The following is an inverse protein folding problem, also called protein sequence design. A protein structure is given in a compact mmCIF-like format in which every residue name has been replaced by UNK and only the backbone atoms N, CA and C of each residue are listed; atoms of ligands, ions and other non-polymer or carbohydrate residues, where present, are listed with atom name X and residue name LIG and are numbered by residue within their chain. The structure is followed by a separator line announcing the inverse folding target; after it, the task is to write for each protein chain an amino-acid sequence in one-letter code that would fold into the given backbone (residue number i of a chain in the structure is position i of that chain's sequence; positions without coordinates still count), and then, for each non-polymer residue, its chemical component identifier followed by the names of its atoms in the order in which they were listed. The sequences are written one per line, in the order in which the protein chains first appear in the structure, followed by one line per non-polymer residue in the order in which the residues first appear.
data_IF_152382017884
#
_entry.id   IF_152382017884
#
_cell.length_a   1.000
_cell.length_b   1.000
_cell.length_c   1.000
_cell.angle_alpha   90.00
_cell.angle_beta   90.00
_cell.angle_gamma   90.00
#
_symmetry.space_group_name_H-M   'P 1'
#
loop_
_entity.id
_entity.type
_entity.pdbx_description
1 polymer ?
#
# COMPACT_ATOMS: atom_id res chain seq x y z
N UNK A 1 30.04 -56.97 -6.82
CA UNK A 1 28.94 -56.65 -6.01
C UNK A 1 29.62 -55.58 -5.19
N UNK A 2 29.59 -54.50 -6.30
CA UNK A 2 29.65 -52.98 -5.16
C UNK A 2 28.75 -52.30 -4.82
N UNK A 3 28.13 -52.17 -3.82
CA UNK A 3 26.67 -50.69 -3.59
C UNK A 3 27.30 -49.52 -3.84
N UNK A 4 26.82 -48.82 -4.89
CA UNK A 4 26.31 -47.91 -4.93
C UNK A 4 25.83 -46.99 -4.06
N UNK A 5 26.36 -45.98 -3.10
CA UNK A 5 25.79 -45.28 -2.22
C UNK A 5 24.90 -43.90 -2.95
N UNK A 6 23.68 -43.98 -3.41
CA UNK A 6 22.83 -42.70 -3.47
C UNK A 6 22.71 -41.63 -2.52
N UNK A 7 23.41 -40.47 -2.39
CA UNK A 7 23.32 -39.26 -1.35
C UNK A 7 21.99 -38.72 -2.04
N UNK A 8 21.09 -38.45 -1.65
CA UNK A 8 19.93 -37.76 -1.60
C UNK A 8 20.23 -36.94 -1.23
N UNK A 9 20.21 -35.50 -2.02
CA UNK A 9 20.37 -34.33 -1.40
C UNK A 9 19.10 -33.62 -1.34
N UNK A 10 19.04 -33.23 -0.38
CA UNK A 10 17.35 -32.98 0.11
C UNK A 10 17.38 -31.07 -0.07
N UNK A 11 16.96 -30.94 -1.57
CA UNK A 11 16.99 -29.40 -1.37
C UNK A 11 15.95 -29.00 -0.65
N UNK A 12 16.18 -28.20 0.42
CA UNK A 12 14.98 -27.43 0.96
C UNK A 12 14.44 -26.36 0.36
N UNK A 13 13.29 -26.48 -0.05
CA UNK A 13 12.66 -25.48 -0.93
C UNK A 13 12.04 -24.38 0.27
N UNK A 14 12.64 -23.20 0.85
CA UNK A 14 12.12 -22.42 1.44
C UNK A 14 11.00 -22.05 0.51
N UNK A 15 9.87 -21.59 1.85
CA UNK A 15 8.88 -20.94 0.98
C UNK A 15 9.03 -19.88 1.30
N UNK A 16 8.62 -19.13 -0.33
CA UNK A 16 9.28 -17.41 -0.47
C UNK A 16 7.58 -16.86 0.34
N UNK A 17 6.79 -17.98 0.90
CA UNK A 17 5.37 -17.05 1.19
C UNK A 17 5.30 -16.05 2.49
N UNK A 18 5.88 -17.07 3.18
CA UNK A 18 6.13 -16.31 4.40
C UNK A 18 7.22 -14.78 4.46
N UNK A 19 7.66 -14.18 3.89
CA UNK A 19 8.53 -13.35 3.80
C UNK A 19 7.66 -11.93 3.92
N UNK A 20 6.62 -12.21 3.40
CA UNK A 20 5.92 -10.71 3.15
C UNK A 20 4.75 -10.24 4.48
N UNK A 21 4.42 -11.40 5.21
CA UNK A 21 3.54 -10.99 5.79
C UNK A 21 4.28 -10.81 7.31
N UNK A 22 5.54 -10.90 7.53
CA UNK A 22 6.70 -10.73 8.79
C UNK A 22 7.60 -9.48 8.09
N UNK A 23 7.48 -8.91 7.39
CA UNK A 23 8.00 -7.86 6.44
C UNK A 23 8.08 -6.82 7.97
N UNK A 24 9.82 -6.35 8.02
CA UNK A 24 9.92 -5.48 8.88
C UNK A 24 9.18 -6.16 10.22
N UNK A 25 8.96 -7.09 10.70
CA UNK A 25 8.35 -7.41 12.14
C UNK A 25 9.58 -7.17 13.16
N UNK A 26 10.95 -7.80 13.23
CA UNK A 26 11.82 -7.41 13.95
C UNK A 26 12.48 -6.34 14.12
N UNK A 27 12.39 -5.45 13.08
CA UNK A 27 12.42 -4.00 13.24
C UNK A 27 11.38 -3.08 14.24
N UNK A 28 10.25 -3.29 14.03
CA UNK A 28 9.03 -3.00 14.65
C UNK A 28 9.33 -3.24 16.16
N UNK A 29 9.13 -4.61 16.32
CA UNK A 29 9.26 -5.01 18.05
C UNK A 29 10.59 -4.72 18.53
N UNK A 30 11.77 -4.54 18.27
CA UNK A 30 12.67 -3.72 18.26
C UNK A 30 13.18 -2.54 18.62
N UNK A 31 12.74 -1.37 17.91
CA UNK A 31 12.74 -0.17 17.65
C UNK A 31 11.35 1.05 17.78
N UNK A 32 9.96 0.30 16.90
CA UNK A 32 9.31 1.19 16.60
C UNK A 32 8.10 0.78 17.89
N UNK A 33 8.05 0.11 18.34
CA UNK A 33 7.39 -0.24 19.32
C UNK A 33 7.18 0.47 20.65
N UNK A 34 8.93 0.05 20.92
CA UNK A 34 8.64 1.16 22.47
C UNK A 34 8.57 2.58 21.69
N UNK A 35 9.08 3.00 20.75
CA UNK A 35 8.53 4.57 20.25
C UNK A 35 7.23 4.96 20.10
N UNK A 36 6.36 4.21 19.95
CA UNK A 36 4.68 3.97 20.01
C UNK A 36 3.92 4.22 21.34
N UNK A 37 4.61 3.48 22.15
CA UNK A 37 4.32 2.72 23.36
C UNK A 37 4.72 4.46 24.30
N UNK A 38 5.86 5.26 23.35
CA UNK A 38 6.77 5.92 24.57
C UNK A 38 5.57 7.67 24.41
N UNK A 39 5.21 7.61 23.07
CA UNK A 39 4.52 8.56 22.32
C UNK A 39 3.58 8.60 21.84
N UNK A 40 2.77 7.27 21.53
CA UNK A 40 1.57 6.93 21.21
C UNK A 40 0.43 6.62 22.25
N UNK A 41 0.55 5.47 22.64
CA UNK A 41 -0.07 4.60 23.24
C UNK A 41 -1.08 5.24 24.40
N UNK A 42 0.10 5.95 25.37
CA UNK A 42 -1.05 6.83 26.08
C UNK A 42 -2.06 7.58 25.92
N UNK A 43 -2.27 7.80 24.40
CA UNK A 43 -3.48 8.43 23.87
C UNK A 43 -4.63 7.51 23.20
N UNK A 44 -3.57 6.79 22.36
CA UNK A 44 -3.90 5.91 21.14
C UNK A 44 -3.96 4.42 21.55
N UNK A 45 -4.53 3.64 22.72
CA UNK A 45 -4.22 2.43 22.99
C UNK A 45 -4.67 2.10 24.57
N UNK A 46 -4.73 0.95 24.70
CA UNK A 46 -5.47 0.46 26.43
C UNK A 46 -7.05 0.72 26.38
N UNK A 47 -7.74 0.93 25.79
CA UNK A 47 -9.23 0.97 25.67
C UNK A 47 -9.29 3.26 25.76
N UNK A 48 -8.10 3.93 25.35
CA UNK A 48 -7.82 5.20 25.04
C UNK A 48 -7.66 5.73 23.74
N UNK A 49 -8.87 6.45 22.91
CA UNK A 49 -9.03 6.43 21.29
C UNK A 49 -9.13 8.19 21.59
N UNK A 50 -8.03 9.09 21.68
CA UNK A 50 -8.12 10.20 21.58
C UNK A 50 -8.59 10.49 19.86
N UNK A 51 -9.30 11.45 19.57
CA UNK A 51 -9.66 11.78 17.81
C UNK A 51 -10.11 10.64 17.56
N UNK A 52 -10.85 9.96 17.76
CA UNK A 52 -11.54 8.37 17.39
C UNK A 52 -10.46 7.47 16.34
N UNK A 53 -9.40 7.78 16.74
CA UNK A 53 -8.03 6.90 16.94
C UNK A 53 -7.29 5.92 17.82
N UNK A 54 -7.26 4.46 17.72
CA UNK A 54 -6.30 3.54 18.38
C UNK A 54 -5.90 2.22 18.06
N UNK A 55 -5.16 1.98 18.36
CA UNK A 55 -4.30 0.85 17.75
C UNK A 55 -4.72 -0.81 18.26
N UNK A 56 -5.86 -0.64 19.05
CA UNK A 56 -6.30 -2.03 19.84
C UNK A 56 -7.07 -2.99 19.33
N UNK A 57 -7.19 -2.27 17.87
CA UNK A 57 -8.05 -3.06 17.10
C UNK A 57 -7.17 -4.39 16.51
N UNK A 58 -5.96 -4.44 16.50
CA UNK A 58 -5.55 -4.89 15.46
C UNK A 58 -4.80 -6.74 16.86
N UNK A 59 -5.03 -7.88 16.44
CA UNK A 59 -4.30 -9.02 17.44
C UNK A 59 -3.08 -9.71 17.14
N UNK A 60 -2.65 -8.84 15.66
CA UNK A 60 -1.26 -9.31 15.47
C UNK A 60 -0.90 -8.28 14.66
N UNK A 61 0.65 -8.89 14.48
CA UNK A 61 1.55 -7.76 13.63
C UNK A 61 1.16 -7.83 12.48
N UNK A 62 0.50 -9.09 11.64
CA UNK A 62 -0.02 -8.91 10.36
C UNK A 62 -1.18 -8.37 10.28
N UNK A 63 -1.96 -8.58 11.33
CA UNK A 63 -3.18 -7.69 11.27
C UNK A 63 -3.33 -5.78 10.83
N UNK A 64 -2.16 -5.65 12.26
CA UNK A 64 -1.45 -4.07 12.49
C UNK A 64 -0.87 -3.59 10.81
N UNK A 65 -0.52 -4.27 10.58
CA UNK A 65 0.95 -4.06 9.30
C UNK A 65 0.10 -3.85 8.28
N UNK A 66 -1.49 -4.77 8.03
CA UNK A 66 -2.00 -4.72 6.91
C UNK A 66 -2.88 -3.31 6.77
N UNK A 67 -3.24 -2.79 7.98
CA UNK A 67 -3.91 -1.59 7.68
C UNK A 67 -3.18 -0.31 7.28
N UNK A 68 -3.79 -0.14 5.95
CA UNK A 68 -2.76 1.09 5.35
C UNK A 68 -3.63 1.96 6.05
N UNK A 69 -4.54 2.67 6.20
CA UNK A 69 -5.34 3.29 6.61
C UNK A 69 -4.56 3.93 7.87
N UNK A 70 -4.71 3.37 8.81
CA UNK A 70 -3.63 3.80 10.15
C UNK A 70 -2.69 4.22 10.01
N UNK A 71 -2.07 3.36 9.19
CA UNK A 71 -0.51 3.75 8.79
C UNK A 71 -0.66 4.79 8.15
N UNK A 72 -1.30 5.05 7.06
CA UNK A 72 -1.31 6.54 6.46
C UNK A 72 -1.33 7.78 6.97
N UNK A 73 -2.27 7.12 8.33
CA UNK A 73 -2.93 8.51 9.75
C UNK A 73 -1.73 8.59 10.15
N UNK A 74 -1.02 7.47 10.37
CA UNK A 74 0.20 7.73 11.41
C UNK A 74 1.25 8.70 10.87
N UNK A 75 1.68 8.05 9.68
CA UNK A 75 2.45 8.75 8.87
C UNK A 75 2.63 9.92 8.67
N UNK A 76 1.00 10.33 8.38
CA UNK A 76 0.77 11.75 8.17
C UNK A 76 0.96 12.80 9.12
N UNK A 77 0.40 12.58 10.59
CA UNK A 77 1.14 13.12 11.81
C UNK A 77 2.40 13.17 12.01
N UNK A 78 3.29 12.18 11.82
CA UNK A 78 4.63 12.02 12.10
C UNK A 78 5.50 12.96 11.17
N UNK A 79 4.72 13.17 10.07
CA UNK A 79 5.54 13.59 8.74
C UNK A 79 5.03 15.02 9.09
N UNK A 80 4.26 15.69 9.72
CA UNK A 80 3.42 17.16 9.77
C UNK A 80 3.74 17.57 11.17
N UNK A 81 4.13 16.50 12.05
CA UNK A 81 4.81 17.32 13.25
C UNK A 81 3.42 17.40 14.42
N UNK A 82 2.33 17.30 13.81
CA UNK A 82 1.51 17.67 14.63
C UNK A 82 1.23 16.70 15.76
N UNK A 83 1.82 15.43 15.77
CA UNK A 83 1.82 14.32 16.71
C UNK A 83 3.19 14.35 17.60
N UNK A 84 3.22 14.15 18.70
CA UNK A 84 2.33 14.06 19.72
C UNK A 84 1.96 15.69 19.95
N UNK A 85 0.93 16.00 20.87
CA UNK A 85 0.33 17.19 21.19
C UNK A 85 1.08 18.10 21.76
N UNK A 86 1.48 19.43 21.55
CA UNK A 86 2.64 19.96 22.32
C UNK A 86 2.58 20.16 23.78
N UNK A 87 1.84 19.62 24.53
CA UNK A 87 2.08 18.80 25.92
C UNK A 87 2.30 17.94 26.26
N UNK A 88 3.18 16.77 25.12
CA UNK A 88 3.12 15.58 25.50
C UNK A 88 4.91 15.41 24.85
N UNK A 89 5.59 15.05 25.55
CA UNK A 89 6.77 14.38 24.86
C UNK A 89 7.07 14.48 23.34
N UNK A 90 7.64 14.62 22.77
CA UNK A 90 7.76 14.33 21.47
C UNK A 90 8.49 14.14 20.49
N UNK A 91 8.78 12.86 19.94
CA UNK A 91 10.35 12.36 19.11
C UNK A 91 10.80 13.53 18.74
N UNK A 92 12.42 12.94 19.43
CA UNK A 92 13.63 13.85 18.07
C UNK A 92 13.21 13.46 16.54
N UNK A 93 14.11 13.98 16.00
CA UNK A 93 13.73 14.06 14.54
C UNK A 93 14.39 12.65 14.18
N UNK A 94 15.44 12.21 14.54
CA UNK A 94 15.72 10.66 14.12
C UNK A 94 14.71 9.65 14.68
N UNK A 95 13.97 9.63 15.51
CA UNK A 95 12.93 8.83 16.07
C UNK A 95 12.24 8.58 14.93
N UNK A 96 11.77 9.92 15.12
CA UNK A 96 10.28 10.39 14.26
C UNK A 96 10.57 10.29 12.49
N UNK A 97 11.98 9.91 12.05
CA UNK A 97 12.70 9.26 10.25
C UNK A 97 12.19 8.21 10.58
N UNK A 98 12.84 7.44 11.55
CA UNK A 98 13.19 5.63 11.96
C UNK A 98 11.83 4.88 11.95
N UNK A 99 10.71 5.83 12.61
CA UNK A 99 9.20 5.49 11.95
C UNK A 99 8.84 5.47 10.97
N UNK A 100 8.90 6.84 10.53
CA UNK A 100 8.59 7.58 8.96
C UNK A 100 9.43 6.09 7.58
N UNK A 101 10.66 5.86 8.12
CA UNK A 101 11.28 5.09 7.15
C UNK A 101 10.56 3.73 7.08
N UNK A 102 10.12 3.20 8.75
CA UNK A 102 9.72 1.69 8.41
C UNK A 102 8.49 1.54 7.93
N UNK A 103 7.30 2.80 8.23
CA UNK A 103 6.31 2.42 7.73
C UNK A 103 6.44 2.45 6.02
N UNK A 104 7.49 3.20 5.46
CA UNK A 104 7.59 2.96 3.85
C UNK A 104 7.92 1.97 3.95
N UNK A 105 8.73 1.75 4.43
CA UNK A 105 9.63 0.15 3.99
C UNK A 105 8.80 -1.27 4.24
N UNK A 106 7.74 -1.19 5.72
CA UNK A 106 7.59 -2.17 6.20
C UNK A 106 6.14 -2.40 5.62
N UNK A 107 5.24 -1.06 5.51
CA UNK A 107 3.82 -1.19 5.16
C UNK A 107 3.39 -0.89 3.77
N UNK A 108 4.37 0.35 3.38
CA UNK A 108 3.66 0.31 2.14
C UNK A 108 4.82 0.05 1.51
N UNK A 109 5.61 -0.97 1.01
CA UNK A 109 6.30 -2.10 0.40
C UNK A 109 6.01 -2.18 -0.78
N UNK A 110 6.90 -1.87 -2.26
CA UNK A 110 5.98 -2.19 -3.16
C UNK A 110 7.26 -3.54 -3.97
N UNK A 111 5.88 -4.72 -3.88
CA UNK A 111 6.42 -5.77 -4.48
C UNK A 111 6.69 -5.79 -6.12
N UNK A 112 7.81 -5.52 -6.72
CA UNK A 112 7.97 -5.57 -8.34
C UNK A 112 7.66 -7.10 -8.85
N UNK A 113 7.26 -7.86 -7.91
CA UNK A 113 6.46 -9.70 -8.54
C UNK A 113 5.17 -9.38 -8.58
N UNK A 114 4.71 -8.77 -8.09
CA UNK A 114 3.45 -8.32 -7.65
C UNK A 114 2.58 -6.68 -7.57
N UNK A 115 2.78 -6.03 -8.72
CA UNK A 115 2.79 -4.60 -8.86
C UNK A 115 1.02 -4.89 -8.75
N UNK A 116 0.92 -4.03 -7.54
CA UNK A 116 -0.36 -2.76 -7.09
C UNK A 116 -0.76 -2.15 -7.78
N UNK A 117 -1.49 -1.92 -8.88
CA UNK A 117 -1.40 -0.33 -9.61
C UNK A 117 -2.15 0.90 -9.04
N UNK A 118 -2.77 0.12 -7.58
CA UNK A 118 -3.79 1.15 -6.81
C UNK A 118 -5.17 1.01 -7.23
N UNK A 119 -5.90 2.30 -6.35
CA UNK A 119 -7.31 2.33 -7.09
C UNK A 119 -7.26 3.27 -8.11
N UNK A 120 -8.21 1.88 -8.90
CA UNK A 120 -8.07 2.29 -10.21
C UNK A 120 -9.91 2.78 -10.72
N UNK A 121 -10.04 3.83 -11.37
CA UNK A 121 -11.71 3.62 -11.24
C UNK A 121 -11.70 2.92 -12.86
N UNK A 122 -12.94 2.66 -12.20
CA UNK A 122 -13.86 2.25 -13.49
C UNK A 122 -14.33 3.53 -14.39
N UNK A 123 -14.21 3.03 -15.88
CA UNK A 123 -14.69 4.30 -17.02
C UNK A 123 -14.40 3.83 -18.17
N UNK A 124 -15.33 4.40 -18.97
CA UNK A 124 -15.48 4.28 -20.25
C UNK A 124 -14.11 3.92 -21.11
N UNK A 125 -14.46 3.69 -22.40
CA UNK A 125 -12.79 3.87 -23.47
C UNK A 125 -13.79 5.14 -23.57
N UNK A 126 -12.64 6.66 -24.11
CA UNK A 126 -12.92 7.73 -25.08
C UNK A 126 -13.18 7.15 -26.38
N UNK A 127 -13.21 8.28 -27.45
CA UNK A 127 -14.03 8.24 -28.69
C UNK A 127 -12.27 7.11 -29.58
N UNK A 128 -11.22 7.98 -29.08
CA UNK A 128 -9.88 7.21 -29.87
C UNK A 128 -10.15 6.04 -29.26
N UNK A 129 -9.76 5.37 -28.12
CA UNK A 129 -9.37 4.04 -27.50
C UNK A 129 -10.61 3.29 -28.32
N UNK A 130 -11.48 3.78 -28.19
CA UNK A 130 -13.19 2.49 -28.80
C UNK A 130 -13.01 2.65 -30.19
N UNK A 131 -12.28 3.43 -31.11
CA UNK A 131 -12.34 3.66 -32.18
C UNK A 131 -11.19 2.45 -33.17
N UNK A 132 -9.78 2.30 -31.82
CA UNK A 132 -8.70 1.54 -32.07
C UNK A 132 -8.85 0.34 -31.71
N UNK A 133 -9.49 -0.17 -30.70
CA UNK A 133 -10.23 -1.16 -30.12
C UNK A 133 -11.22 -1.86 -31.02
N UNK A 134 -12.27 -1.32 -31.89
CA UNK A 134 -13.07 -1.33 -33.23
C UNK A 134 -12.01 -2.29 -34.25
N UNK A 135 -11.01 -1.28 -34.39
CA UNK A 135 -10.13 -1.30 -35.59
C UNK A 135 -9.25 -2.74 -35.37
N UNK A 136 -8.89 -3.11 -34.14
CA UNK A 136 -7.78 -4.12 -33.70
C UNK A 136 -8.65 -5.42 -33.55
N UNK A 137 -10.27 -5.61 -33.19
CA UNK A 137 -10.50 -6.62 -32.96
C UNK A 137 -11.47 -7.05 -34.49
N UNK A 138 -11.67 -6.30 -35.04
CA UNK A 138 -12.63 -5.98 -36.29
C UNK A 138 -12.14 -5.98 -37.39
N UNK A 139 -10.67 -5.60 -37.64
CA UNK A 139 -9.90 -5.44 -38.55
C UNK A 139 -10.45 -4.35 -39.60
N UNK A 140 -11.68 -3.69 -38.98
CA UNK A 140 -12.01 -2.11 -40.03
C UNK A 140 -11.40 -1.19 -39.34
N UNK A 141 -11.44 -0.69 -40.57
CA UNK A 141 -11.12 1.50 -40.30
C UNK A 141 -12.58 2.29 -40.23
N UNK A 142 -13.70 2.03 -40.26
CA UNK A 142 -14.56 3.00 -39.56
C UNK A 142 -14.10 3.15 -38.19
N UNK A 143 -14.64 4.55 -38.21
CA UNK A 143 -14.86 5.48 -36.83
C UNK A 143 -15.91 5.34 -36.16
N UNK A 144 -16.72 4.89 -36.00
CA UNK A 144 -18.09 4.60 -35.11
C UNK A 144 -18.04 5.66 -33.93
N UNK A 145 -17.29 5.92 -33.00
CA UNK A 145 -17.39 7.05 -32.07
C UNK A 145 -17.24 8.53 -32.64
N UNK A 146 -17.62 8.56 -33.89
CA UNK A 146 -17.15 10.25 -34.80
C UNK A 146 -18.70 11.13 -33.74
N UNK A 147 -19.29 9.84 -33.89
CA UNK A 147 -20.79 10.35 -33.77
C UNK A 147 -21.18 10.49 -32.10
N UNK A 148 -20.21 9.80 -31.54
CA UNK A 148 -20.52 9.49 -29.87
C UNK A 148 -20.64 11.33 -29.26
N UNK A 149 -21.24 11.71 -28.30
CA UNK A 149 -20.74 12.87 -27.28
C UNK A 149 -19.41 13.05 -26.87
N UNK A 150 -18.97 14.01 -26.71
CA UNK A 150 -17.46 13.97 -26.95
C UNK A 150 -16.87 14.51 -25.52
N UNK A 151 -15.86 13.72 -25.09
CA UNK A 151 -14.83 13.18 -24.31
C UNK A 151 -14.96 14.21 -23.16
N UNK A 152 -15.18 14.08 -21.73
CA UNK A 152 -14.69 15.11 -21.37
C UNK A 152 -12.67 15.11 -20.69
N UNK A 153 -12.15 16.07 -20.32
CA UNK A 153 -10.92 16.67 -20.37
C UNK A 153 -10.42 16.97 -18.85
N UNK A 154 -9.51 15.97 -18.28
CA UNK A 154 -9.13 16.39 -17.19
C UNK A 154 -7.80 16.57 -17.57
N UNK A 155 -6.82 17.45 -16.41
CA UNK A 155 -5.60 18.44 -17.05
C UNK A 155 -5.24 18.71 -17.95
N UNK A 156 -6.35 18.95 -19.27
CA UNK A 156 -5.66 19.09 -20.75
C UNK A 156 -5.63 17.36 -21.32
N UNK A 157 -6.42 16.19 -20.24
CA UNK A 157 -5.70 15.47 -21.02
C UNK A 157 -7.41 14.30 -21.07
N UNK A 158 -7.61 13.66 -22.41
CA UNK A 158 -8.29 12.64 -22.94
C UNK A 158 -9.07 11.43 -22.55
N UNK A 159 -7.74 10.88 -21.39
CA UNK A 159 -8.04 9.70 -21.61
C UNK A 159 -7.82 9.54 -20.04
N UNK A 160 -7.56 10.58 -19.15
CA UNK A 160 -7.91 10.22 -17.75
C UNK A 160 -9.34 9.50 -17.07
N UNK A 161 -9.09 8.72 -16.00
CA UNK A 161 -9.96 7.65 -15.46
C UNK A 161 -11.17 8.46 -15.01
N UNK A 162 -11.21 9.73 -13.97
CA UNK A 162 -12.04 10.43 -13.19
C UNK A 162 -12.85 11.14 -13.66
N UNK A 163 -12.77 11.54 -14.96
CA UNK A 163 -13.82 12.38 -15.56
C UNK A 163 -14.67 11.48 -16.73
N UNK A 164 -13.59 10.41 -17.40
CA UNK A 164 -14.51 9.36 -18.26
C UNK A 164 -15.75 8.81 -16.95
N UNK A 165 -16.56 9.53 -17.06
CA UNK A 165 -17.93 8.36 -15.99
C UNK A 165 -18.72 7.87 -16.91
N UNK A 166 -19.42 6.54 -16.49
CA UNK A 166 -20.37 5.33 -17.19
C UNK A 166 -21.73 6.28 -16.54
N UNK A 167 -22.30 6.43 -17.52
CA UNK A 167 -23.99 7.41 -16.54
C UNK A 167 -24.82 5.72 -17.10
#
# INVERSE_FOLDING_TARGET
MFPRHLHFLLIAALPCAARAAERGQEEFEKKIRPLLEQYCFDCHADGVDKGDFTFDEHKDYAALRSDFKLWDHVRQQLVTHVMPPEKKPAPVIEERDAMVAWIDDAVFWFDPARPDPGHVTLRRLNRNEYNNTVRDLLFVDTRPAREFPPDDTGYGYDNIGDVLSLS
#
